data_IF_805825776031
#
_entry.id   IF_805825776031
#
_cell.length_a   1.000
_cell.length_b   1.000
_cell.length_c   1.000
_cell.angle_alpha   90.00
_cell.angle_beta   90.00
_cell.angle_gamma   90.00
#
_symmetry.space_group_name_H-M   'P 1'
#
loop_
_entity.id
_entity.type
_entity.pdbx_description
1 polymer ?
#
# COMPACT_ATOMS: atom_id res chain seq x y z
N UNK A 1 8.71 47.04 11.10
CA UNK A 1 7.61 46.10 10.56
C UNK A 1 7.89 44.79 10.17
N UNK A 2 9.13 44.56 9.47
CA UNK A 2 10.14 42.88 9.45
C UNK A 2 9.29 41.65 10.33
N UNK A 3 9.34 41.83 11.54
CA UNK A 3 9.36 41.12 12.15
C UNK A 3 7.32 40.42 12.65
N UNK A 4 6.91 41.44 12.25
CA UNK A 4 5.23 40.91 12.25
C UNK A 4 5.43 40.18 10.83
N UNK A 5 6.22 40.60 10.05
CA UNK A 5 6.06 39.34 8.11
C UNK A 5 6.71 38.01 8.30
N UNK A 6 7.92 38.07 9.52
CA UNK A 6 8.50 36.59 9.63
C UNK A 6 7.75 35.57 10.34
N UNK A 7 7.00 36.24 11.62
CA UNK A 7 5.54 35.42 12.28
C UNK A 7 4.62 34.99 11.63
N UNK A 8 4.28 35.84 10.68
CA UNK A 8 2.77 35.35 10.14
C UNK A 8 3.56 34.30 8.75
N UNK A 9 4.57 34.36 8.23
CA UNK A 9 5.27 33.59 7.38
C UNK A 9 5.59 32.14 8.43
N UNK A 10 6.33 31.78 9.45
CA UNK A 10 6.22 31.11 10.58
C UNK A 10 4.56 30.28 10.64
N UNK A 11 3.66 30.97 10.72
CA UNK A 11 2.18 30.00 10.79
C UNK A 11 2.04 29.74 9.51
N UNK A 12 2.09 30.36 8.31
CA UNK A 12 1.54 30.06 7.16
C UNK A 12 2.88 28.40 6.64
N UNK A 13 3.71 28.44 7.22
CA UNK A 13 4.23 27.25 7.15
C UNK A 13 4.18 26.28 7.80
N UNK A 14 3.93 26.29 9.21
CA UNK A 14 3.78 25.51 10.17
C UNK A 14 2.33 25.02 9.99
N UNK A 15 1.03 25.46 9.96
CA UNK A 15 -0.23 24.91 9.79
C UNK A 15 -0.07 23.90 8.72
N UNK A 16 0.42 23.92 7.65
CA UNK A 16 -0.15 23.04 6.37
C UNK A 16 0.85 22.09 6.71
N UNK A 17 2.01 22.26 7.23
CA UNK A 17 2.96 21.09 7.97
C UNK A 17 1.97 19.98 8.64
N UNK A 18 1.17 20.41 9.53
CA UNK A 18 1.33 19.57 10.88
C UNK A 18 -0.48 19.19 9.71
N UNK A 19 -1.01 19.47 8.80
CA UNK A 19 -2.36 19.38 8.82
C UNK A 19 -1.48 17.72 7.34
N UNK A 20 -0.45 17.81 6.70
CA UNK A 20 -0.27 17.16 6.15
C UNK A 20 0.33 15.90 6.32
N UNK A 21 0.91 15.77 8.02
CA UNK A 21 1.14 15.30 8.69
C UNK A 21 0.21 14.02 8.78
N UNK A 22 -1.03 14.82 9.19
CA UNK A 22 -2.39 13.45 10.13
C UNK A 22 -2.85 13.50 8.51
N UNK A 23 -2.66 13.82 7.25
CA UNK A 23 -3.20 12.97 5.98
C UNK A 23 -2.03 11.83 5.86
N UNK A 24 -0.85 12.13 5.98
CA UNK A 24 -0.09 11.02 5.55
C UNK A 24 -0.06 9.53 6.64
N UNK A 25 -0.06 9.97 7.84
CA UNK A 25 -0.39 9.02 8.73
C UNK A 25 -1.62 8.35 8.66
N UNK A 26 -2.60 8.82 7.77
CA UNK A 26 -3.91 7.84 8.06
C UNK A 26 -3.90 7.22 6.34
N UNK A 27 -2.85 7.64 5.19
CA UNK A 27 -2.59 7.19 4.30
C UNK A 27 -1.53 5.74 4.61
N UNK A 28 -1.10 5.79 5.85
CA UNK A 28 -0.04 4.64 6.17
C UNK A 28 1.38 5.24 5.30
N UNK A 29 1.69 6.04 5.63
CA UNK A 29 3.01 6.54 5.16
C UNK A 29 3.58 6.92 6.23
N UNK A 30 5.16 7.37 6.27
CA UNK A 30 5.58 8.13 7.08
C UNK A 30 5.01 9.46 7.63
N UNK A 31 4.51 9.62 8.46
CA UNK A 31 4.18 11.09 8.93
C UNK A 31 4.67 12.15 9.06
N UNK A 32 5.99 11.50 9.39
CA UNK A 32 7.24 13.07 8.98
C UNK A 32 7.71 13.50 7.63
N UNK A 33 7.41 12.20 6.89
CA UNK A 33 7.67 12.65 5.41
C UNK A 33 6.58 13.86 4.53
N UNK A 34 5.00 13.58 5.53
CA UNK A 34 4.40 14.90 5.11
C UNK A 34 4.85 15.88 6.16
N UNK A 35 4.93 15.88 6.77
CA UNK A 35 5.26 17.50 7.48
C UNK A 35 6.64 17.69 6.70
N UNK A 36 7.44 17.29 6.66
CA UNK A 36 8.29 18.12 6.06
C UNK A 36 7.88 18.50 4.05
N UNK A 37 7.22 17.37 3.63
CA UNK A 37 6.58 18.42 2.49
C UNK A 37 5.57 19.15 2.67
N UNK A 38 4.88 19.11 3.88
CA UNK A 38 4.03 20.37 4.03
C UNK A 38 4.53 21.58 4.26
N UNK A 39 5.60 21.74 5.48
CA UNK A 39 6.41 22.98 5.92
C UNK A 39 7.37 23.03 4.45
N UNK A 40 8.06 22.76 3.62
CA UNK A 40 8.65 23.10 2.72
C UNK A 40 8.15 23.60 1.36
N UNK A 41 6.98 23.03 1.08
CA UNK A 41 5.68 23.63 0.35
C UNK A 41 4.85 24.19 0.57
N UNK A 42 4.56 24.59 2.36
CA UNK A 42 3.78 25.28 2.19
C UNK A 42 1.81 24.72 2.20
N UNK A 43 1.47 25.57 1.21
CA UNK A 43 0.24 25.06 0.76
C UNK A 43 0.47 24.52 -0.37
N UNK A 44 1.18 24.59 -1.03
CA UNK A 44 1.52 23.19 -2.19
C UNK A 44 1.50 22.00 -1.55
N UNK A 45 2.63 21.92 -0.76
CA UNK A 45 3.14 20.72 0.24
C UNK A 45 1.27 19.76 0.71
N UNK A 46 0.17 20.36 0.98
CA UNK A 46 -0.85 20.17 1.19
C UNK A 46 -1.78 19.55 0.11
N UNK A 47 -2.27 20.17 -0.80
CA UNK A 47 -2.45 20.22 -2.30
C UNK A 47 -1.66 18.72 -2.96
N UNK A 48 -0.33 18.83 -2.95
CA UNK A 48 -0.03 17.18 -3.16
C UNK A 48 -0.34 15.88 -1.91
N UNK A 49 -0.30 16.37 -0.76
CA UNK A 49 -0.94 15.28 0.06
C UNK A 49 -1.87 14.74 -0.31
N UNK A 50 -3.24 15.81 -0.46
CA UNK A 50 -4.60 15.46 -1.11
C UNK A 50 -4.76 14.22 -2.11
N UNK A 51 -3.77 14.22 -3.26
CA UNK A 51 -3.81 13.91 -4.76
C UNK A 51 -3.16 12.33 -4.54
N UNK A 52 -2.08 12.27 -3.28
CA UNK A 52 -1.27 10.59 -3.24
C UNK A 52 -1.82 9.98 -2.99
N UNK A 53 -2.16 8.85 -3.11
CA UNK A 53 -3.05 7.79 -3.56
C UNK A 53 -1.87 7.00 -1.99
N UNK A 54 -3.06 6.52 -1.47
CA UNK A 54 -2.88 5.99 0.10
C UNK A 54 -2.14 4.09 0.04
N UNK A 55 -0.93 3.91 0.29
CA UNK A 55 -0.17 3.03 0.56
C UNK A 55 -1.07 2.05 1.41
N UNK A 56 -1.77 2.14 2.26
CA UNK A 56 -2.41 0.59 2.73
C UNK A 56 -3.07 -0.02 1.24
N UNK A 57 -3.16 0.40 -0.04
CA UNK A 57 -4.02 -0.11 -0.42
C UNK A 57 -2.97 -1.38 -1.26
N UNK A 58 -1.48 -1.26 -1.34
CA UNK A 58 -0.09 -1.84 -1.64
C UNK A 58 0.36 -2.70 -0.70
N UNK A 59 -0.18 -2.61 0.77
CA UNK A 59 0.23 -3.43 2.02
C UNK A 59 -1.04 -4.29 1.85
N UNK A 60 -1.87 -4.07 1.64
CA UNK A 60 -2.94 -4.85 1.76
C UNK A 60 -2.71 -6.09 0.22
N UNK A 61 -2.85 -5.59 -0.53
CA UNK A 61 -2.37 -6.59 -2.05
C UNK A 61 -1.22 -7.66 -1.74
N UNK A 62 0.43 -7.05 -0.71
CA UNK A 62 1.03 -7.89 -0.79
C UNK A 62 0.91 -8.50 0.61
N UNK A 63 -0.16 -8.22 1.57
CA UNK A 63 -0.04 -9.22 2.75
C UNK A 63 -1.39 -10.61 2.19
N UNK A 64 -2.04 -9.88 1.33
CA UNK A 64 -3.20 -11.13 0.62
C UNK A 64 -2.61 -12.30 -0.36
N UNK A 65 -1.87 -11.51 -0.75
CA UNK A 65 -0.26 -12.33 -2.08
C UNK A 65 0.15 -13.39 -0.60
N UNK A 66 0.81 -12.61 0.00
CA UNK A 66 1.81 -13.82 0.93
C UNK A 66 1.16 -14.74 1.61
N UNK A 67 -0.45 -14.28 2.11
CA UNK A 67 -1.11 -15.49 2.72
C UNK A 67 -1.39 -16.59 1.81
N UNK A 68 -2.10 -16.30 0.56
CA UNK A 68 -2.03 -17.12 -0.53
C UNK A 68 -1.67 -17.50 -0.65
N UNK A 69 0.20 -17.96 -0.92
CA UNK A 69 1.10 -18.83 -1.87
C UNK A 69 1.28 -19.57 -0.36
N UNK A 70 1.28 -19.26 1.11
CA UNK A 70 1.23 -19.91 2.41
C UNK A 70 -0.05 -21.30 2.19
N UNK A 71 -1.12 -20.95 1.83
CA UNK A 71 -2.09 -21.32 1.96
C UNK A 71 -2.44 -22.54 0.64
N UNK A 72 -1.31 -22.34 -0.03
CA UNK A 72 -1.06 -23.13 -1.83
C UNK A 72 -0.10 -24.36 -1.07
N UNK A 73 0.97 -23.82 -0.48
CA UNK A 73 1.89 -24.82 0.21
C UNK A 73 1.43 -25.68 1.39
N UNK A 74 0.12 -25.00 2.15
CA UNK A 74 0.13 -26.11 3.00
C UNK A 74 -1.10 -26.94 2.62
N UNK A 75 -1.58 -26.63 1.88
CA UNK A 75 -2.63 -27.98 0.88
C UNK A 75 -2.10 -28.87 0.12
N UNK A 76 -0.94 -28.41 -0.54
CA UNK A 76 0.34 -29.39 -1.18
C UNK A 76 0.60 -30.58 0.41
N UNK A 77 0.89 -29.67 1.03
CA UNK A 77 1.45 -30.93 2.23
C UNK A 77 0.65 -31.65 2.96
N UNK A 78 -0.94 -30.76 2.82
CA UNK A 78 -1.79 -31.61 3.43
C UNK A 78 -2.63 -32.71 2.75
N UNK A 79 -2.33 -32.60 1.01
CA UNK A 79 -2.60 -33.30 0.19
C UNK A 79 -4.21 -33.46 -0.10
N UNK A 80 -4.86 -31.71 0.25
CA UNK A 80 -5.91 -31.58 -0.16
C UNK A 80 -5.44 -30.39 -1.57
N UNK A 81 -4.49 -30.11 -2.10
CA UNK A 81 -3.66 -29.34 -3.60
C UNK A 81 -2.83 -30.42 -4.30
N UNK A 82 -3.38 -30.89 -5.62
CA UNK A 82 -2.24 -31.37 -6.64
C UNK A 82 -1.16 -29.81 -7.20
N UNK A 83 -0.24 -30.37 -7.70
CA UNK A 83 0.31 -29.64 -8.72
C UNK A 83 0.17 -30.12 -10.27
N UNK A 84 -0.26 -29.16 -11.05
CA UNK A 84 -0.78 -29.30 -12.64
C UNK A 84 0.43 -30.01 -13.04
N UNK A 85 0.15 -31.12 -13.86
CA UNK A 85 1.37 -31.80 -14.73
C UNK A 85 1.66 -30.39 -15.83
N UNK A 86 1.15 -30.23 -16.62
CA UNK A 86 1.09 -29.70 -17.52
C UNK A 86 1.60 -27.98 -17.46
N UNK A 87 1.39 -27.25 -16.43
CA UNK A 87 1.62 -25.88 -15.93
C UNK A 87 2.27 -25.87 -15.20
N UNK A 88 2.17 -26.79 -13.87
CA UNK A 88 3.27 -26.27 -12.70
C UNK A 88 2.22 -25.60 -11.74
N UNK A 89 1.13 -25.02 -12.12
CA UNK A 89 -0.03 -24.65 -10.97
C UNK A 89 -0.38 -25.35 -10.08
N UNK A 90 -0.52 -25.19 -8.45
CA UNK A 90 -0.91 -26.00 -7.68
C UNK A 90 -2.64 -25.68 -7.64
N UNK A 91 -3.49 -26.59 -8.21
CA UNK A 91 -4.57 -26.99 -7.89
C UNK A 91 -5.41 -27.42 -6.75
N UNK A 92 -6.85 -27.25 -6.63
CA UNK A 92 -7.20 -28.28 -5.64
C UNK A 92 -7.65 -29.56 -6.44
N UNK A 93 -7.49 -30.97 -5.87
CA UNK A 93 -7.54 -32.02 -6.34
C UNK A 93 -8.94 -32.30 -6.34
N UNK A 94 -9.79 -31.85 -6.06
CA UNK A 94 -11.26 -32.20 -7.40
C UNK A 94 -11.44 -31.45 -8.27
N UNK A 95 -10.48 -30.88 -8.87
CA UNK A 95 -10.58 -30.52 -10.31
C UNK A 95 -9.50 -31.78 -11.54
N UNK A 96 -10.56 -31.94 -12.38
CA UNK A 96 -10.06 -32.32 -13.25
C UNK A 96 -8.99 -31.82 -14.60
N UNK A 97 -9.90 -30.72 -14.29
CA UNK A 97 -9.40 -30.01 -15.68
C UNK A 97 -8.57 -28.43 -14.93
N UNK A 98 -7.52 -27.88 -15.12
CA UNK A 98 -6.63 -26.99 -15.08
C UNK A 98 -7.27 -25.90 -15.01
N UNK A 99 -7.86 -24.57 -14.20
CA UNK A 99 -8.28 -23.30 -14.86
C UNK A 99 -7.52 -22.48 -15.66
N UNK A 100 -6.24 -22.56 -15.28
CA UNK A 100 -4.55 -21.50 -16.00
C UNK A 100 -4.89 -22.37 -17.37
N UNK A 101 -4.36 -23.73 -17.23
CA UNK A 101 -4.22 -24.10 -18.93
C UNK A 101 -4.99 -24.51 -19.50
N UNK A 102 -6.04 -25.11 -19.14
CA UNK A 102 -7.58 -25.62 -19.11
C UNK A 102 -7.13 -27.47 -19.97
N UNK A 103 -6.27 -28.00 -19.73
CA UNK A 103 -5.99 -29.11 -20.06
C UNK A 103 -6.09 -30.19 -18.54
N UNK A 104 -5.98 -31.31 -18.43
CA UNK A 104 -5.94 -32.14 -17.44
C UNK A 104 -5.03 -31.83 -16.47
N UNK A 105 -5.66 -31.60 -15.43
CA UNK A 105 -4.22 -31.65 -13.89
C UNK A 105 -4.08 -32.43 -13.21
#
# INVERSE_FOLDING_TARGET
>A
MTDALIGNIFIYSLLPGVIALTIFEKKGRNGFQGFFLGALLSYLGVVIALFVPSNNQTLKGRKNKKIEDRKKTIGLIRGTMKSCTNCGEVVEMDLFVCPHCKKYA
#
